data_IF_789012235479
#
_entry.id   IF_789012235479
#
_cell.length_a   1.000
_cell.length_b   1.000
_cell.length_c   1.000
_cell.angle_alpha   90.00
_cell.angle_beta   90.00
_cell.angle_gamma   90.00
#
_symmetry.space_group_name_H-M   'P 1'
#
loop_
_entity.id
_entity.type
_entity.pdbx_description
1 polymer ?
#
# COMPACT_ATOMS: atom_id res chain seq x y z
N UNK A 1 0.58 2.34 23.96
CA UNK A 1 0.94 0.34 23.44
C UNK A 1 2.24 0.84 23.18
N UNK A 2 2.99 -0.41 22.95
CA UNK A 2 4.19 -0.62 22.46
C UNK A 2 4.75 -0.23 21.03
N UNK A 3 5.17 0.50 20.11
CA UNK A 3 5.74 0.00 18.86
C UNK A 3 6.17 -1.34 19.04
N UNK A 4 6.08 -1.96 17.53
CA UNK A 4 6.93 -3.38 17.81
C UNK A 4 7.33 -3.40 16.17
N UNK A 5 8.15 -2.67 15.97
CA UNK A 5 9.16 -2.44 14.95
C UNK A 5 8.64 -3.44 13.40
N UNK A 6 8.54 -4.66 14.73
CA UNK A 6 8.59 -5.97 13.55
C UNK A 6 7.34 -6.64 13.25
N UNK A 7 6.27 -6.42 13.91
CA UNK A 7 5.06 -6.78 14.33
C UNK A 7 4.55 -6.80 12.66
N UNK A 8 3.35 -7.74 12.30
CA UNK A 8 3.10 -7.73 10.78
C UNK A 8 1.99 -6.47 10.84
N UNK A 9 1.99 -5.67 9.28
CA UNK A 9 0.79 -4.86 9.04
C UNK A 9 0.07 -5.64 8.37
N UNK A 10 -1.29 -5.26 8.30
CA UNK A 10 -2.64 -5.75 7.39
C UNK A 10 -2.83 -4.86 6.46
N UNK A 11 -3.45 -5.02 5.22
CA UNK A 11 -4.26 -4.84 4.40
C UNK A 11 -4.90 -3.74 5.22
N UNK A 12 -5.71 -4.36 6.16
CA UNK A 12 -7.08 -3.23 6.66
C UNK A 12 -6.33 -2.10 7.55
N UNK A 13 -5.20 -2.25 7.89
CA UNK A 13 -4.28 -1.54 8.92
C UNK A 13 -3.57 -0.17 7.89
N UNK A 14 -2.96 -0.61 6.88
CA UNK A 14 -2.52 0.35 5.74
C UNK A 14 -3.54 1.23 5.68
N UNK A 15 -4.61 0.76 5.09
CA UNK A 15 -5.69 1.32 4.42
C UNK A 15 -6.34 2.25 5.61
N UNK A 16 -6.27 2.06 6.96
CA UNK A 16 -7.11 2.85 7.90
C UNK A 16 -6.15 3.80 8.09
N UNK A 17 -4.97 4.24 7.65
CA UNK A 17 -3.53 4.90 8.17
C UNK A 17 -3.78 5.81 7.26
N UNK A 18 -4.22 5.98 5.85
CA UNK A 18 -4.36 6.49 5.11
C UNK A 18 -5.41 7.04 4.67
N UNK A 19 -6.76 6.93 5.35
CA UNK A 19 -7.74 7.05 5.80
C UNK A 19 -7.84 8.44 6.66
N UNK A 20 -7.46 8.18 8.23
CA UNK A 20 -7.30 9.26 8.78
C UNK A 20 -6.44 10.16 8.09
N UNK A 21 -5.11 9.90 7.36
CA UNK A 21 -4.52 10.75 6.57
C UNK A 21 -5.07 12.05 5.61
N UNK A 22 -6.20 12.01 5.58
CA UNK A 22 -7.18 12.68 4.52
C UNK A 22 -8.07 12.60 5.30
N UNK A 23 -7.91 12.93 6.80
CA UNK A 23 -8.66 13.36 7.74
C UNK A 23 -10.54 12.72 8.14
N UNK A 24 -10.49 11.35 7.56
CA UNK A 24 -11.43 10.23 7.90
C UNK A 24 -12.53 11.35 7.43
N UNK A 25 -12.79 11.09 6.07
CA UNK A 25 -13.42 11.48 5.09
C UNK A 25 -15.15 10.52 5.08
N UNK A 26 -16.05 11.37 4.76
CA UNK A 26 -17.46 10.52 4.83
C UNK A 26 -17.03 9.02 3.57
N UNK A 27 -17.44 8.16 4.13
CA UNK A 27 -17.00 6.93 3.06
C UNK A 27 -19.31 6.35 3.07
N UNK A 28 -18.89 5.76 2.11
CA UNK A 28 -19.77 5.18 2.25
C UNK A 28 -20.55 3.96 2.61
N UNK A 29 -21.60 3.73 2.99
CA UNK A 29 -21.96 2.96 4.41
C UNK A 29 -21.86 1.32 3.91
N UNK A 30 -21.30 0.71 3.02
CA UNK A 30 -21.10 -0.65 2.35
C UNK A 30 -19.80 -0.46 1.72
N UNK A 31 -19.08 -1.81 1.58
CA UNK A 31 -18.12 -2.01 0.67
C UNK A 31 -18.26 -2.89 0.24
N UNK A 32 -17.86 -3.01 -1.38
CA UNK A 32 -18.59 -4.49 -2.21
C UNK A 32 -18.07 -5.91 -1.49
N UNK A 33 -17.32 -5.57 -0.64
CA UNK A 33 -16.08 -7.05 -0.21
C UNK A 33 -17.31 -7.49 0.99
N UNK A 34 -17.63 -9.41 0.66
CA UNK A 34 -18.11 -9.68 1.62
C UNK A 34 -17.38 -9.96 2.81
N UNK A 35 -16.03 -10.17 3.14
CA UNK A 35 -15.04 -10.40 4.11
C UNK A 35 -14.67 -9.26 4.84
N UNK A 36 -15.37 -8.23 4.68
CA UNK A 36 -15.10 -7.07 5.33
C UNK A 36 -16.40 -6.98 6.58
N UNK A 37 -16.08 -6.64 7.89
CA UNK A 37 -16.93 -7.12 8.70
C UNK A 37 -17.45 -5.36 8.67
N UNK A 38 -18.88 -4.93 8.79
CA UNK A 38 -19.31 -3.52 8.74
C UNK A 38 -18.89 -2.67 10.03
N UNK A 39 -18.50 -3.61 11.45
CA UNK A 39 -18.74 -3.10 12.23
C UNK A 39 -16.65 -3.40 12.60
N UNK A 40 -16.18 -3.62 11.44
CA UNK A 40 -14.80 -3.54 12.02
C UNK A 40 -14.01 -2.24 11.93
N UNK A 41 -13.10 -1.74 12.47
CA UNK A 41 -12.44 -0.29 12.55
C UNK A 41 -11.63 0.16 11.06
N UNK A 42 -11.79 -1.37 10.43
CA UNK A 42 -11.45 -0.84 8.79
C UNK A 42 -12.57 -0.70 7.80
N UNK A 43 -13.43 -0.92 8.23
CA UNK A 43 -14.68 -0.93 7.27
C UNK A 43 -15.36 -0.01 6.66
N UNK A 44 -15.01 1.40 7.56
CA UNK A 44 -15.60 2.38 6.76
C UNK A 44 -14.00 2.83 5.34
N UNK A 45 -12.78 2.76 6.39
CA UNK A 45 -11.84 3.17 5.61
C UNK A 45 -11.50 2.02 4.03
N UNK A 46 -11.81 1.12 4.31
CA UNK A 46 -11.83 0.15 3.16
C UNK A 46 -12.69 0.31 1.82
N UNK A 47 -14.32 1.22 2.66
CA UNK A 47 -15.29 1.51 1.60
C UNK A 47 -14.76 2.37 0.81
N UNK A 48 -13.87 3.62 1.88
CA UNK A 48 -13.73 4.21 1.05
C UNK A 48 -12.38 4.28 0.06
N UNK A 49 -11.49 3.38 0.45
CA UNK A 49 -10.66 3.21 -0.50
C UNK A 49 -10.87 2.47 -2.08
N UNK A 50 -11.83 1.66 -1.51
CA UNK A 50 -12.38 1.24 -3.15
C UNK A 50 -13.13 1.58 -4.01
N UNK A 51 -13.94 2.62 -2.94
CA UNK A 51 -14.59 3.62 -3.92
C UNK A 51 -13.90 5.09 -4.59
N UNK A 52 -12.36 5.02 -4.19
CA UNK A 52 -11.91 6.36 -4.42
C UNK A 52 -10.96 5.45 -5.71
N UNK A 53 -11.21 4.10 -5.97
CA UNK A 53 -9.71 3.82 -6.80
C UNK A 53 -8.20 3.57 -5.91
N UNK A 54 -8.48 3.95 -4.88
CA UNK A 54 -6.43 3.57 -3.99
C UNK A 54 -6.61 1.84 -3.47
N UNK A 55 -7.50 1.20 -3.50
CA UNK A 55 -7.10 -0.33 -3.43
C UNK A 55 -8.43 -1.29 -4.25
N UNK A 56 -7.89 -2.41 -4.72
CA UNK A 56 -8.69 -3.61 -5.45
C UNK A 56 -8.61 -4.36 -4.40
N UNK A 57 -9.58 -5.08 -4.50
CA UNK A 57 -9.81 -6.84 -3.60
C UNK A 57 -9.07 -7.55 -4.31
N UNK A 58 -8.62 -9.01 -3.95
CA UNK A 58 -8.17 -10.25 -4.55
C UNK A 58 -9.46 -10.42 -5.78
N UNK A 59 -10.58 -10.15 -5.43
CA UNK A 59 -11.51 -10.28 -6.58
C UNK A 59 -12.86 -8.96 -6.41
N UNK A 60 -13.96 -8.89 -7.11
CA UNK A 60 -14.49 -8.41 -6.57
C UNK A 60 -15.46 -8.38 -5.13
N UNK A 61 -15.43 -9.42 -4.30
CA UNK A 61 -16.11 -9.88 -3.70
C UNK A 61 -15.43 -9.91 -2.50
N UNK A 62 -13.99 -9.62 -2.44
CA UNK A 62 -12.96 -10.16 -1.27
C UNK A 62 -11.70 -9.29 -1.63
N UNK A 63 -11.43 -9.01 -0.23
CA UNK A 63 -10.36 -8.09 0.06
C UNK A 63 -9.13 -8.20 0.85
N UNK A 64 -9.73 -9.15 1.90
CA UNK A 64 -8.49 -9.78 2.45
C UNK A 64 -7.70 -8.83 3.76
N UNK A 65 -8.76 -7.81 4.85
CA UNK A 65 -8.32 -6.49 5.05
C UNK A 65 -7.37 -7.31 6.68
N UNK A 66 -7.02 -8.42 7.27
CA UNK A 66 -6.66 -8.96 7.91
C UNK A 66 -5.31 -10.13 7.35
N UNK A 67 -5.10 -10.08 6.11
CA UNK A 67 -4.06 -10.30 5.35
C UNK A 67 -2.62 -9.62 5.85
N UNK A 68 -1.73 -10.01 5.92
CA UNK A 68 -0.71 -9.11 5.84
C UNK A 68 -0.43 -8.51 4.71
N UNK A 69 0.58 -7.16 4.42
CA UNK A 69 0.83 -6.63 3.20
C UNK A 69 2.03 -7.17 2.57
N UNK A 70 1.99 -7.27 1.62
CA UNK A 70 3.54 -7.14 1.21
C UNK A 70 4.04 -6.60 0.48
N UNK A 71 5.46 -6.04 0.57
CA UNK A 71 5.95 -5.21 0.01
C UNK A 71 5.57 -4.37 -1.74
N UNK A 72 5.08 -5.07 -2.39
CA UNK A 72 4.63 -5.13 -3.68
C UNK A 72 3.41 -4.48 -3.77
N UNK A 73 2.25 -5.08 -2.23
CA UNK A 73 1.01 -4.34 -2.11
C UNK A 73 1.17 -3.12 -1.76
N UNK A 74 1.86 -2.75 -0.64
CA UNK A 74 1.87 -1.71 -0.18
C UNK A 74 2.61 -0.59 -1.04
N UNK A 75 3.57 -0.59 -1.95
CA UNK A 75 3.54 -0.27 -3.05
C UNK A 75 2.57 0.43 -4.29
N UNK A 76 1.62 -0.51 -4.42
CA UNK A 76 0.81 -0.29 -5.54
C UNK A 76 -0.25 0.21 -4.80
N UNK A 77 -0.64 0.30 -3.21
CA UNK A 77 -1.88 1.42 -2.74
C UNK A 77 -1.47 2.59 -2.55
N UNK A 78 0.05 2.91 -2.07
CA UNK A 78 0.64 4.48 -2.31
C UNK A 78 0.42 4.93 -4.10
N UNK A 79 1.09 4.25 -4.50
CA UNK A 79 0.80 4.25 -6.21
C UNK A 79 -0.44 4.92 -6.12
N UNK A 80 -1.72 4.20 -5.85
CA UNK A 80 -2.69 4.18 -6.52
C UNK A 80 -3.47 5.84 -5.17
N UNK A 81 -2.65 5.95 -4.38
CA UNK A 81 -3.25 7.15 -3.42
C UNK A 81 -2.98 8.53 -3.96
N UNK A 82 -0.90 8.39 -4.22
CA UNK A 82 -1.01 9.06 -5.23
C UNK A 82 -1.53 9.62 -6.36
N UNK A 83 -2.07 9.03 -7.30
CA UNK A 83 -2.71 9.24 -7.86
C UNK A 83 -4.13 10.01 -7.95
N UNK A 84 -5.05 9.53 -6.65
CA UNK A 84 -5.58 10.05 -6.20
C UNK A 84 -6.24 11.18 -5.48
N UNK A 85 -4.81 11.53 -4.85
CA UNK A 85 -4.35 13.36 -4.35
C UNK A 85 -3.70 14.03 -5.31
N UNK A 86 -3.80 13.59 -6.91
CA UNK A 86 -3.66 14.30 -8.16
C UNK A 86 -2.12 14.27 -8.07
N UNK A 87 -0.98 13.93 -7.32
CA UNK A 87 0.22 13.68 -7.87
C UNK A 87 0.67 12.81 -9.01
N UNK A 88 1.95 13.74 -9.63
CA UNK A 88 2.93 13.01 -10.83
C UNK A 88 3.32 11.68 -10.47
N UNK A 89 2.70 10.61 -11.30
CA UNK A 89 3.33 9.38 -10.98
C UNK A 89 3.99 8.68 -11.73
N UNK A 90 4.01 9.58 -12.93
CA UNK A 90 5.06 8.84 -14.30
C UNK A 90 6.30 8.44 -14.47
N UNK A 91 7.10 8.56 -13.48
CA UNK A 91 8.66 8.05 -12.91
C UNK A 91 8.73 7.06 -13.04
N UNK A 92 10.23 6.28 -13.17
CA UNK A 92 9.76 5.10 -13.38
C UNK A 92 11.35 4.82 -12.92
N UNK A 93 11.47 4.03 -11.97
CA UNK A 93 12.92 3.09 -11.55
C UNK A 93 13.29 2.01 -12.90
N UNK A 94 14.48 1.83 -12.83
CA UNK A 94 15.06 0.34 -13.41
C UNK A 94 14.84 -0.81 -12.28
N UNK A 95 14.13 -1.49 -12.86
CA UNK A 95 13.81 -2.88 -11.91
C UNK A 95 14.46 -4.09 -11.96
N UNK A 96 15.30 -3.59 -13.21
CA UNK A 96 15.93 -5.07 -14.13
C UNK A 96 17.45 -4.88 -12.80
N UNK A 97 17.95 -4.19 -11.46
CA UNK A 97 18.59 -4.40 -10.65
C UNK A 97 18.57 -5.25 -9.89
N UNK A 98 17.65 -5.44 -9.87
CA UNK A 98 16.82 -6.52 -8.43
C UNK A 98 17.15 -7.79 -9.24
N UNK A 99 17.73 -9.12 -8.48
CA UNK A 99 17.60 -10.41 -9.05
C UNK A 99 16.37 -10.83 -8.95
N UNK A 100 15.52 -10.47 -8.26
CA UNK A 100 14.41 -11.27 -8.16
C UNK A 100 12.99 -10.22 -8.67
N UNK A 101 13.68 -9.89 -9.90
CA UNK A 101 12.55 -8.39 -10.39
C UNK A 101 11.37 -9.13 -10.81
N UNK A 102 11.83 -10.85 -11.93
CA UNK A 102 10.72 -11.50 -12.06
C UNK A 102 9.66 -12.11 -10.96
N UNK A 103 9.98 -12.34 -9.61
CA UNK A 103 8.72 -12.82 -8.77
C UNK A 103 7.88 -11.19 -8.77
N UNK A 104 7.47 -10.19 -9.23
CA UNK A 104 6.91 -8.98 -8.94
C UNK A 104 5.58 -9.44 -9.69
N UNK A 105 4.86 -9.21 -9.48
CA UNK A 105 3.45 -9.48 -9.72
C UNK A 105 3.28 -8.47 -11.02
N UNK A 106 2.41 -8.93 -11.87
CA UNK A 106 2.53 -7.80 -13.18
C UNK A 106 1.32 -6.67 -12.50
N UNK A 107 0.17 -6.56 -12.15
CA UNK A 107 -0.30 -5.48 -11.50
C UNK A 107 0.82 -4.71 -10.54
N UNK A 108 1.97 -4.92 -9.87
CA UNK A 108 2.51 -4.09 -9.43
C UNK A 108 3.61 -3.68 -9.84
N UNK A 109 3.92 -3.61 -10.87
CA UNK A 109 5.22 -3.47 -11.85
C UNK A 109 5.50 -2.05 -11.25
N UNK A 110 4.38 -1.48 -11.94
CA UNK A 110 4.12 0.21 -12.29
C UNK A 110 4.58 0.71 -11.57
N UNK A 111 4.04 0.72 -10.29
CA UNK A 111 4.19 0.92 -8.54
C UNK A 111 5.26 1.03 -8.00
N UNK A 112 6.09 -0.56 -8.09
CA UNK A 112 7.62 -0.72 -7.52
C UNK A 112 8.37 0.14 -8.22
N UNK A 113 7.97 -0.03 -9.79
CA UNK A 113 9.34 0.93 -10.45
C UNK A 113 8.83 2.59 -10.12
N UNK A 114 7.67 3.23 -9.80
CA UNK A 114 8.01 4.12 -9.35
C UNK A 114 7.93 4.27 -7.93
N UNK A 115 7.93 3.08 -7.00
CA UNK A 115 8.23 3.71 -5.87
C UNK A 115 9.68 3.90 -5.37
N UNK A 116 10.29 2.74 -6.27
CA UNK A 116 11.69 2.65 -6.02
C UNK A 116 12.19 4.06 -6.72
N UNK A 117 12.08 4.88 -7.99
CA UNK A 117 12.66 5.89 -8.96
C UNK A 117 12.07 7.26 -7.36
N UNK A 118 11.29 6.86 -6.65
CA UNK A 118 10.92 7.63 -6.00
C UNK A 118 11.54 7.97 -3.90
N UNK A 119 12.19 6.72 -4.02
CA UNK A 119 12.56 6.37 -3.22
C UNK A 119 12.16 5.69 -1.95
N UNK A 120 11.27 5.60 -2.43
CA UNK A 120 9.78 4.90 -1.21
C UNK A 120 10.13 3.59 -0.93
N UNK A 121 10.83 2.84 -1.98
CA UNK A 121 11.52 1.37 -1.24
C UNK A 121 12.43 1.02 -1.99
N UNK A 122 13.58 0.87 -1.28
CA UNK A 122 14.62 -0.20 -1.15
C UNK A 122 15.21 -1.12 -1.22
N UNK A 123 15.94 -1.65 -2.17
CA UNK A 123 16.24 -3.29 -1.57
C UNK A 123 16.47 -3.25 -0.40
N UNK A 124 16.98 -4.67 -0.32
CA UNK A 124 17.31 -5.23 1.17
C UNK A 124 18.55 -5.62 1.18
N UNK A 125 19.46 -5.61 0.22
CA UNK A 125 20.56 -5.25 -0.17
C UNK A 125 20.93 -6.65 -0.65
N UNK A 126 22.09 -6.84 -1.41
CA UNK A 126 22.56 -7.58 -2.56
C UNK A 126 22.21 -8.02 -3.87
N UNK A 127 21.06 -7.15 -3.83
CA UNK A 127 20.20 -6.99 -5.46
C UNK A 127 18.94 -7.19 -5.30
N UNK A 128 18.40 -7.43 -3.96
CA UNK A 128 17.35 -8.05 -3.39
C UNK A 128 16.17 -7.29 -2.87
N UNK A 129 15.00 -7.40 -3.60
CA UNK A 129 14.02 -6.41 -4.06
C UNK A 129 13.08 -6.97 -2.54
N UNK A 130 12.53 -8.15 -2.99
CA UNK A 130 11.68 -8.97 -2.35
C UNK A 130 10.25 -8.58 -2.09
N UNK A 131 9.73 -8.56 -3.31
CA UNK A 131 7.98 -7.89 -3.68
C UNK A 131 7.15 -8.79 -2.75
N UNK A 132 7.36 -9.57 -3.10
CA UNK A 132 6.22 -10.80 -1.88
C UNK A 132 6.55 -10.75 -0.76
N UNK A 133 7.71 -10.48 0.12
CA UNK A 133 8.44 -10.09 1.22
C UNK A 133 6.96 -9.38 1.77
N UNK A 134 7.00 -9.82 3.64
CA UNK A 134 5.97 -9.06 4.15
C UNK A 134 6.70 -7.85 4.55
N UNK A 135 5.55 -6.71 4.45
CA UNK A 135 6.15 -5.69 5.17
C UNK A 135 5.86 -5.48 6.59
N UNK A 136 6.81 -5.21 7.27
CA UNK A 136 6.76 -4.63 8.52
C UNK A 136 6.80 -3.66 9.13
N UNK A 137 6.16 -3.07 10.15
CA UNK A 137 5.23 -1.84 10.76
C UNK A 137 6.67 -0.78 10.27
N UNK A 138 7.42 -1.36 10.76
CA UNK A 138 8.81 0.11 10.83
C UNK A 138 8.84 0.33 9.41
N UNK A 139 8.86 -0.59 8.29
CA UNK A 139 9.39 -0.21 6.98
C UNK A 139 8.02 0.48 5.99
N UNK A 140 6.63 -0.39 6.86
CA UNK A 140 5.34 0.75 6.34
C UNK A 140 5.36 2.43 6.87
N UNK A 141 6.15 2.09 8.44
CA UNK A 141 5.97 3.61 8.67
C UNK A 141 6.99 4.93 8.09
N UNK A 142 8.22 3.91 7.78
CA UNK A 142 9.37 4.31 6.78
C UNK A 142 9.02 5.09 5.47
N UNK A 143 8.35 4.10 4.41
CA UNK A 143 7.60 4.37 3.72
C UNK A 143 6.37 5.66 3.48
N UNK A 144 5.82 5.37 4.41
CA UNK A 144 4.37 6.32 4.53
C UNK A 144 5.47 8.29 4.99
N UNK A 145 6.61 7.83 5.50
CA UNK A 145 7.11 9.10 6.02
C UNK A 145 7.72 9.84 4.88
N UNK A 146 8.41 8.64 4.31
CA UNK A 146 9.31 9.24 2.33
C UNK A 146 7.63 9.74 1.57
N UNK A 147 7.16 8.82 1.87
CA UNK A 147 5.46 9.17 1.00
C UNK A 147 5.04 11.05 1.35
N UNK A 148 5.10 11.01 2.39
CA UNK A 148 4.76 12.39 3.13
C UNK A 148 5.68 13.33 2.06
N UNK A 149 7.17 12.72 2.60
CA UNK A 149 7.80 14.05 2.52
C UNK A 149 8.37 14.41 0.98
N UNK A 150 8.56 13.74 0.24
CA UNK A 150 8.81 13.74 -0.92
C UNK A 150 7.71 13.36 -2.17
N UNK A 151 6.26 13.19 -1.91
CA UNK A 151 5.41 13.14 -2.72
C UNK A 151 4.40 14.83 -2.26
N UNK A 152 3.56 14.21 -1.29
CA UNK A 152 2.73 15.56 -0.79
C UNK A 152 3.10 16.37 -0.11
N UNK A 153 4.83 16.63 -0.36
CA UNK A 153 5.19 18.03 0.01
C UNK A 153 5.15 19.17 -1.10
#
# INVERSE_FOLDING_TARGET
TTFQPNAPTTRGMVVTILYRMEGSPEAASWSPFGDVDPNAYYAAPVAWAAWNGIVNGYSATTFGPQDRVTREQLAAILYRYAEYKGCEVSQRGDLTQFVDAGQIHTYAREALSWANRMELIQGKGKGILDPRGLAARAQVAAMLQRFQEKILA
#
